data_IF_540073324018
#
_entry.id   IF_540073324018
#
_cell.length_a   1.000
_cell.length_b   1.000
_cell.length_c   1.000
_cell.angle_alpha   90.00
_cell.angle_beta   90.00
_cell.angle_gamma   90.00
#
_symmetry.space_group_name_H-M   'P 1'
#
loop_
_entity.id
_entity.type
_entity.pdbx_description
1 polymer ?
#
# COMPACT_ATOMS: atom_id res chain seq x y z
N UNK A 1 6.48 7.63 21.00
CA UNK A 1 7.96 6.63 21.50
C UNK A 1 7.70 5.79 19.85
N UNK A 2 9.38 6.32 18.84
CA UNK A 2 9.22 5.67 17.99
C UNK A 2 9.19 3.89 18.10
N UNK A 3 8.54 3.12 17.37
CA UNK A 3 8.00 1.75 16.95
C UNK A 3 9.38 1.60 16.45
N UNK A 4 10.28 0.95 16.52
CA UNK A 4 11.71 0.57 16.13
C UNK A 4 11.48 -1.36 15.69
N UNK A 5 11.63 -1.78 14.44
CA UNK A 5 11.95 -2.64 14.44
C UNK A 5 13.19 -3.59 14.13
N UNK A 6 13.06 -4.62 14.60
CA UNK A 6 14.60 -5.29 15.43
C UNK A 6 15.71 -5.00 14.48
N UNK A 7 16.36 -4.85 12.81
CA UNK A 7 16.84 -4.39 12.35
C UNK A 7 17.30 -3.59 12.51
N UNK A 8 16.61 -2.19 13.14
CA UNK A 8 16.70 -0.83 13.32
C UNK A 8 17.40 -0.44 14.55
N UNK A 9 17.58 -1.69 15.61
CA UNK A 9 18.55 -1.51 17.07
C UNK A 9 19.50 -1.13 16.95
N UNK A 10 20.33 -1.16 16.15
CA UNK A 10 21.74 -0.52 15.67
C UNK A 10 21.45 1.19 15.61
N UNK A 11 20.38 1.81 14.81
CA UNK A 11 19.79 3.30 14.84
C UNK A 11 19.23 3.59 16.30
N UNK A 12 18.31 2.85 16.73
CA UNK A 12 17.52 3.07 18.21
C UNK A 12 18.74 3.58 19.21
N UNK A 13 19.10 2.44 19.17
CA UNK A 13 20.35 3.09 20.38
C UNK A 13 20.95 4.03 20.08
N UNK A 14 21.64 4.26 19.15
CA UNK A 14 22.12 6.22 18.28
C UNK A 14 21.29 7.00 18.86
N UNK A 15 20.15 6.98 18.32
CA UNK A 15 18.83 7.61 18.65
C UNK A 15 18.87 7.78 20.37
N UNK A 16 18.58 7.05 21.09
CA UNK A 16 18.37 7.30 22.31
C UNK A 16 19.41 7.94 23.10
N UNK A 17 20.94 7.86 22.16
CA UNK A 17 22.00 8.80 22.77
C UNK A 17 22.13 10.21 22.23
N UNK A 18 21.37 10.21 21.39
CA UNK A 18 21.05 12.14 21.04
C UNK A 18 20.08 12.56 22.23
N UNK A 19 18.55 11.50 22.26
CA UNK A 19 17.87 11.86 23.08
C UNK A 19 18.28 12.53 24.58
N UNK A 20 19.39 11.21 25.28
CA UNK A 20 20.53 11.53 26.44
C UNK A 20 20.59 12.67 26.42
N UNK A 21 21.69 12.97 25.14
CA UNK A 21 23.09 14.36 25.37
C UNK A 21 21.78 15.30 24.92
N UNK A 22 21.02 15.69 24.01
CA UNK A 22 19.76 16.63 24.20
C UNK A 22 19.54 16.93 25.29
N UNK A 23 18.86 16.28 26.30
CA UNK A 23 18.17 16.27 27.58
C UNK A 23 19.30 16.78 28.66
N UNK A 24 20.63 16.30 28.69
CA UNK A 24 21.53 17.05 29.66
C UNK A 24 21.92 18.10 28.95
N UNK A 25 21.92 18.64 27.27
CA UNK A 25 22.37 19.73 27.04
C UNK A 25 21.53 20.72 27.42
N UNK A 26 19.75 20.67 27.91
CA UNK A 26 19.10 21.14 28.13
C UNK A 26 19.39 21.75 29.89
N UNK A 27 20.21 21.20 30.27
CA UNK A 27 20.47 21.42 31.58
C UNK A 27 20.93 22.53 31.92
N UNK A 28 21.13 23.62 32.85
CA UNK A 28 21.77 24.84 33.01
C UNK A 28 22.75 25.39 33.47
N UNK A 29 23.51 24.01 33.50
CA UNK A 29 24.99 24.07 34.00
C UNK A 29 25.64 23.33 33.21
N UNK A 30 25.59 22.49 32.13
CA UNK A 30 25.85 21.77 30.97
C UNK A 30 27.50 22.35 30.05
N UNK A 31 27.83 21.60 30.36
CA UNK A 31 29.10 21.78 29.08
C UNK A 31 28.76 21.92 27.73
N UNK A 32 29.68 22.58 27.09
CA UNK A 32 29.30 22.68 25.82
C UNK A 32 29.46 21.42 24.69
N UNK A 33 28.02 20.57 24.92
CA UNK A 33 28.19 19.38 24.02
C UNK A 33 27.66 19.59 22.67
N UNK A 34 27.17 20.40 22.00
CA UNK A 34 26.19 21.11 20.80
C UNK A 34 27.51 20.40 19.72
N UNK A 35 28.66 20.72 19.39
CA UNK A 35 29.20 19.92 18.52
C UNK A 35 29.37 18.09 18.66
N UNK A 36 29.28 17.84 19.91
CA UNK A 36 29.13 16.45 20.19
C UNK A 36 27.55 15.86 19.96
N UNK A 37 26.71 16.62 20.20
CA UNK A 37 25.13 16.43 19.74
C UNK A 37 25.40 16.28 18.36
N UNK A 38 26.08 17.16 17.50
CA UNK A 38 25.36 17.51 16.06
C UNK A 38 26.30 16.41 15.15
N UNK A 39 27.50 16.19 16.21
CA UNK A 39 27.93 14.66 15.25
C UNK A 39 27.76 13.48 15.40
N UNK A 40 27.00 13.39 16.55
CA UNK A 40 26.17 12.30 16.87
C UNK A 40 24.83 11.66 16.30
N UNK A 41 24.19 13.17 15.76
CA UNK A 41 22.64 13.11 14.87
C UNK A 41 23.38 12.71 13.75
N UNK A 42 24.22 13.38 13.12
CA UNK A 42 24.76 13.15 11.52
C UNK A 42 25.00 11.87 11.69
N UNK A 43 25.76 11.49 12.32
CA UNK A 43 25.96 9.78 12.42
C UNK A 43 24.78 9.20 12.54
N UNK A 44 23.85 9.06 12.87
CA UNK A 44 22.27 8.32 13.37
C UNK A 44 21.60 8.37 12.45
N UNK A 45 21.53 9.79 11.52
CA UNK A 45 20.97 10.41 10.54
C UNK A 45 21.71 9.22 9.36
N UNK A 46 22.91 9.26 9.17
CA UNK A 46 23.54 8.84 7.96
C UNK A 46 23.13 7.15 8.39
N UNK A 47 22.95 6.33 9.59
CA UNK A 47 22.89 4.80 9.61
C UNK A 47 21.85 4.96 9.25
N UNK A 48 20.92 5.47 9.35
CA UNK A 48 19.69 5.39 9.48
C UNK A 48 19.55 5.41 7.47
N UNK A 49 20.15 5.97 7.01
CA UNK A 49 19.93 6.39 5.66
C UNK A 49 20.54 5.20 4.70
N UNK A 50 21.93 4.46 5.16
CA UNK A 50 22.76 3.52 5.21
C UNK A 50 22.16 1.98 5.00
N UNK A 51 21.75 2.05 6.17
CA UNK A 51 20.37 1.26 6.79
C UNK A 51 19.05 1.01 5.45
N UNK A 52 18.22 2.06 5.02
CA UNK A 52 17.50 1.86 4.72
C UNK A 52 17.53 1.35 2.94
N UNK A 53 18.96 2.11 2.62
CA UNK A 53 19.16 2.08 1.19
C UNK A 53 19.54 0.71 0.80
N UNK A 54 19.91 -0.33 1.73
CA UNK A 54 20.14 -1.59 1.73
C UNK A 54 19.15 -2.79 2.33
N UNK A 55 18.20 -2.32 2.31
CA UNK A 55 16.99 -3.47 2.97
C UNK A 55 16.44 -3.95 1.87
N UNK A 56 17.07 -5.67 2.76
CA UNK A 56 16.74 -7.09 2.05
C UNK A 56 15.23 -7.08 1.72
N UNK A 57 14.65 -7.74 0.66
CA UNK A 57 13.18 -8.13 0.54
C UNK A 57 12.30 -8.13 1.69
N UNK A 58 12.80 -9.27 2.76
CA UNK A 58 12.11 -9.31 3.89
C UNK A 58 12.14 -8.32 4.68
N UNK A 59 13.08 -7.15 5.24
CA UNK A 59 13.16 -5.90 6.17
C UNK A 59 12.28 -5.21 5.46
N UNK A 60 11.98 -4.84 3.86
CA UNK A 60 10.82 -4.16 3.22
C UNK A 60 9.73 -4.59 3.30
N UNK A 61 9.57 -6.22 3.28
CA UNK A 61 8.07 -6.40 3.84
C UNK A 61 7.64 -6.53 5.79
N UNK A 62 9.03 -6.25 6.89
CA UNK A 62 8.67 -5.78 8.04
C UNK A 62 8.09 -4.08 7.31
N UNK A 63 8.61 -3.39 6.96
CA UNK A 63 8.66 -1.75 6.68
C UNK A 63 7.32 -1.87 6.21
N UNK A 64 6.49 -2.65 5.40
CA UNK A 64 5.05 -2.80 4.91
C UNK A 64 4.48 -2.83 5.91
N UNK A 65 4.66 -3.87 7.11
CA UNK A 65 3.89 -4.45 7.79
C UNK A 65 3.75 -3.67 9.43
N UNK A 66 4.85 -2.21 9.17
CA UNK A 66 5.20 -1.24 10.35
C UNK A 66 3.70 -1.10 10.95
N UNK A 67 3.41 -1.16 12.25
CA UNK A 67 2.15 -1.25 13.17
C UNK A 67 1.65 0.71 13.08
N UNK A 68 2.50 1.55 12.70
CA UNK A 68 2.59 2.70 11.94
C UNK A 68 2.54 3.38 10.70
N UNK A 69 2.47 2.46 10.15
CA UNK A 69 2.28 2.27 8.76
C UNK A 69 1.08 3.46 8.77
N UNK A 70 1.23 4.40 7.35
CA UNK A 70 -0.29 5.07 7.01
C UNK A 70 -0.91 3.78 6.35
N UNK A 71 -2.52 3.84 6.83
CA UNK A 71 -3.24 2.71 6.30
C UNK A 71 -4.68 3.79 5.22
N UNK A 72 -5.14 3.03 4.70
CA UNK A 72 -6.13 4.07 3.84
C UNK A 72 -7.05 4.78 4.10
N UNK A 73 -7.82 5.37 5.28
CA UNK A 73 -8.03 5.90 6.05
C UNK A 73 -7.33 6.93 6.38
N UNK A 74 -5.97 7.24 6.14
CA UNK A 74 -5.03 8.40 6.38
C UNK A 74 -4.86 8.70 4.95
N UNK A 75 -4.71 7.94 3.55
CA UNK A 75 -4.56 8.58 2.64
C UNK A 75 -5.82 9.36 2.49
N UNK A 76 -7.49 8.79 2.25
CA UNK A 76 -8.41 9.63 2.16
C UNK A 76 -8.66 10.86 2.84
N UNK A 77 -7.73 11.20 3.86
CA UNK A 77 -8.38 12.25 5.06
C UNK A 77 -7.25 13.22 4.17
N UNK A 78 -6.04 12.93 3.69
CA UNK A 78 -5.28 13.37 3.38
C UNK A 78 -4.94 14.02 1.95
N UNK A 79 -6.10 13.22 1.31
CA UNK A 79 -6.20 13.59 -0.33
C UNK A 79 -7.30 13.80 -0.62
N UNK A 80 -8.46 13.32 -0.07
CA UNK A 80 -9.65 13.44 -0.99
C UNK A 80 -10.11 14.18 -0.07
N UNK A 81 -10.91 15.64 -1.09
CA UNK A 81 -12.16 16.59 0.05
C UNK A 81 -12.94 16.03 0.04
N UNK A 82 -14.41 16.32 0.63
CA UNK A 82 -15.60 16.00 0.47
C UNK A 82 -16.03 14.49 0.39
N UNK A 83 -14.91 13.95 1.07
CA UNK A 83 -15.17 12.43 1.02
C UNK A 83 -16.54 12.06 1.57
N UNK A 84 -17.40 11.35 0.76
CA UNK A 84 -18.61 10.72 1.47
C UNK A 84 -18.67 9.15 0.83
N UNK A 85 -18.57 8.24 2.30
CA UNK A 85 -18.59 6.70 1.95
C UNK A 85 -19.59 6.19 1.50
N UNK A 86 -19.86 5.24 0.57
CA UNK A 86 -20.59 4.65 0.08
C UNK A 86 -20.70 3.07 0.47
N UNK A 87 -21.61 2.46 1.32
CA UNK A 87 -21.60 1.51 2.16
C UNK A 87 -22.75 0.45 1.25
N UNK A 88 -22.36 -0.85 1.86
CA UNK A 88 -23.29 -2.22 1.03
C UNK A 88 -22.81 -2.09 -0.38
N UNK A 89 -23.08 -3.74 -0.20
CA UNK A 89 -22.80 -4.30 -1.70
C UNK A 89 -24.21 -4.25 -2.62
N UNK A 90 -25.38 -4.23 -1.42
CA UNK A 90 -26.92 -4.76 -2.07
C UNK A 90 -27.49 -5.88 -2.20
N UNK A 91 -26.22 -6.65 -1.97
CA UNK A 91 -26.55 -8.42 -1.33
C UNK A 91 -26.73 -8.96 -0.16
N UNK A 92 -25.83 -8.78 -0.29
CA UNK A 92 -25.04 -9.45 1.31
C UNK A 92 -24.87 -8.29 2.61
N UNK A 93 -24.20 -7.94 2.83
CA UNK A 93 -23.92 -6.54 3.59
C UNK A 93 -22.84 -5.74 3.32
N UNK A 94 -22.53 -4.64 4.51
CA UNK A 94 -20.94 -3.69 4.32
C UNK A 94 -19.98 -4.38 4.89
N UNK A 95 -19.08 -4.43 3.70
CA UNK A 95 -18.09 -5.23 4.58
C UNK A 95 -17.11 -3.92 5.33
N UNK A 96 -16.12 -3.88 6.49
CA UNK A 96 -15.83 -2.57 6.74
C UNK A 96 -14.58 -2.78 6.46
N UNK A 97 -13.68 -3.77 5.93
CA UNK A 97 -12.78 -3.89 5.28
C UNK A 97 -11.94 -3.41 4.17
N UNK A 98 -13.11 -2.61 3.22
CA UNK A 98 -12.63 -1.81 2.50
C UNK A 98 -13.68 -1.12 2.84
N UNK A 99 -12.75 0.66 2.29
CA UNK A 99 -13.52 1.74 2.09
C UNK A 99 -13.85 2.34 0.77
N UNK A 100 -15.05 3.07 0.35
CA UNK A 100 -15.63 2.93 -0.88
C UNK A 100 -16.02 4.44 -0.95
N UNK A 101 -16.04 5.02 -1.04
CA UNK A 101 -16.53 6.15 -1.56
C UNK A 101 -16.63 7.19 -2.74
N UNK A 102 -16.87 8.63 -2.85
CA UNK A 102 -16.78 10.01 -3.62
C UNK A 102 -16.49 10.91 -3.04
N UNK A 103 -15.19 11.75 -4.03
CA UNK A 103 -14.83 13.03 -3.33
C UNK A 103 -14.37 13.93 -4.22
N UNK A 104 -13.47 14.37 -3.96
CA UNK A 104 -12.76 15.84 -4.70
C UNK A 104 -10.87 15.43 -4.63
N UNK A 105 -10.40 14.83 -5.64
CA UNK A 105 -9.06 14.65 -5.66
C UNK A 105 -8.67 16.01 -6.43
N UNK A 106 -7.71 16.91 -5.99
CA UNK A 106 -7.68 18.42 -6.53
C UNK A 106 -8.46 19.16 -7.04
N UNK A 107 -9.46 18.85 -6.83
CA UNK A 107 -10.82 19.69 -7.68
C UNK A 107 -11.63 19.18 -8.32
N UNK A 108 -10.87 17.64 -8.65
CA UNK A 108 -11.35 16.71 -9.67
C UNK A 108 -12.25 15.51 -8.80
N UNK A 109 -13.87 15.49 -9.21
CA UNK A 109 -14.45 14.81 -8.41
C UNK A 109 -14.48 12.93 -9.15
N UNK A 110 -13.95 12.14 -7.68
CA UNK A 110 -13.58 10.98 -8.02
C UNK A 110 -13.85 10.51 -7.61
N UNK A 111 -14.37 8.15 -7.81
CA UNK A 111 -14.30 8.01 -7.14
C UNK A 111 -13.09 6.80 -6.21
N UNK A 112 -13.34 6.45 -4.96
CA UNK A 112 -12.32 5.93 -4.03
C UNK A 112 -12.50 4.82 -3.65
N UNK A 113 -11.68 3.99 -3.48
CA UNK A 113 -11.94 2.46 -2.97
C UNK A 113 -10.48 2.16 -2.19
N UNK A 114 -10.53 1.35 -1.18
CA UNK A 114 -9.26 0.88 -0.40
C UNK A 114 -9.43 0.08 0.96
N UNK A 115 -8.40 -0.53 1.08
CA UNK A 115 -8.32 -1.79 1.76
C UNK A 115 -8.21 -1.27 3.12
N UNK A 116 -8.81 -1.22 4.30
CA UNK A 116 -8.36 -0.72 5.61
C UNK A 116 -8.09 -1.62 6.92
N UNK A 117 -7.23 -1.75 6.80
CA UNK A 117 -6.12 -2.60 8.15
C UNK A 117 -6.86 -2.37 9.22
N UNK A 118 -6.75 -1.27 9.78
CA UNK A 118 -6.70 -0.69 11.48
C UNK A 118 -5.64 -0.09 12.01
N UNK A 119 -5.46 0.45 12.52
CA UNK A 119 -4.19 0.73 13.10
C UNK A 119 -4.18 0.31 14.90
N UNK A 120 -4.95 -0.16 15.73
CA UNK A 120 -4.99 -0.57 16.63
C UNK A 120 -6.32 -2.19 16.66
N UNK A 121 -5.94 -2.89 18.01
CA UNK A 121 -6.41 -4.13 17.93
C UNK A 121 -8.69 -4.19 17.69
N UNK A 122 -8.91 -3.20 18.51
CA UNK A 122 -10.17 -2.48 18.39
C UNK A 122 -10.51 -2.45 16.71
N UNK A 123 -9.97 -1.87 15.94
CA UNK A 123 -9.71 -1.30 14.40
C UNK A 123 -9.90 -2.51 13.45
N UNK A 124 -8.64 -2.65 14.29
CA UNK A 124 -8.39 -4.57 13.10
C UNK A 124 -9.40 -5.16 13.48
N UNK A 125 -9.88 -5.83 14.50
CA UNK A 125 -11.06 -6.79 14.69
C UNK A 125 -12.22 -6.16 13.90
N UNK A 126 -12.85 -4.70 14.00
CA UNK A 126 -13.67 -4.20 12.67
C UNK A 126 -13.47 -4.15 11.66
N UNK A 127 -12.22 -3.93 11.14
CA UNK A 127 -11.76 -3.91 10.02
C UNK A 127 -11.50 -5.23 9.58
N UNK A 128 -11.47 -6.29 9.61
CA UNK A 128 -11.09 -7.32 9.66
C UNK A 128 -9.83 -8.05 9.11
N UNK A 129 -8.51 -6.70 9.54
CA UNK A 129 -7.38 -6.48 9.35
C UNK A 129 -6.74 -6.21 7.78
N UNK A 130 -7.62 -5.98 7.14
CA UNK A 130 -7.60 -5.24 5.56
C UNK A 130 -7.77 -6.22 4.52
N UNK A 131 -8.64 -7.56 5.52
CA UNK A 131 -8.65 -9.17 4.76
C UNK A 131 -10.40 -8.62 4.03
N UNK A 132 -10.37 -8.37 2.88
CA UNK A 132 -12.01 -8.35 2.57
C UNK A 132 -12.34 -9.76 2.22
N UNK A 133 -14.14 -9.97 2.80
CA UNK A 133 -14.74 -10.80 2.58
C UNK A 133 -15.36 -10.19 1.21
N UNK A 134 -16.58 -11.27 0.40
CA UNK A 134 -17.07 -11.24 -0.99
C UNK A 134 -17.38 -10.22 -1.34
N UNK A 135 -18.27 -9.65 -0.13
CA UNK A 135 -18.92 -8.70 -0.55
C UNK A 135 -18.42 -7.16 -0.18
N UNK A 136 -17.18 -7.36 0.48
CA UNK A 136 -16.40 -6.51 -0.07
C UNK A 136 -15.98 -6.25 -1.23
N UNK A 137 -15.80 -6.99 -2.15
CA UNK A 137 -15.49 -6.86 -3.28
C UNK A 137 -16.55 -6.29 -4.14
N UNK A 138 -18.03 -6.83 -4.26
CA UNK A 138 -19.08 -6.43 -4.78
C UNK A 138 -19.38 -5.37 -4.51
N UNK A 139 -18.91 -4.41 -3.10
CA UNK A 139 -19.08 -3.28 -2.86
C UNK A 139 -18.41 -2.47 -3.99
N UNK A 140 -16.98 -3.04 -4.10
CA UNK A 140 -16.15 -2.39 -5.04
C UNK A 140 -16.65 -2.20 -6.65
N UNK A 141 -17.28 -3.27 -7.18
CA UNK A 141 -17.39 -3.71 -8.43
C UNK A 141 -18.83 -2.48 -8.44
N UNK A 142 -19.53 -2.16 -7.59
CA UNK A 142 -20.50 -1.26 -7.56
C UNK A 142 -20.26 0.56 -7.56
N UNK A 143 -18.94 0.64 -6.85
CA UNK A 143 -18.49 1.87 -6.90
C UNK A 143 -17.86 1.71 -8.37
N UNK A 144 -17.19 0.94 -8.83
CA UNK A 144 -16.64 1.27 -9.98
C UNK A 144 -17.56 1.13 -11.14
N UNK A 145 -18.62 0.59 -11.31
CA UNK A 145 -19.61 0.67 -12.43
C UNK A 145 -19.92 2.11 -11.97
N UNK A 146 -20.28 2.26 -11.04
CA UNK A 146 -20.91 3.70 -10.73
C UNK A 146 -20.10 5.01 -11.49
N UNK A 147 -19.06 4.89 -10.99
CA UNK A 147 -17.75 5.63 -11.88
C UNK A 147 -17.50 5.59 -12.91
N UNK A 148 -17.56 4.53 -13.71
CA UNK A 148 -17.85 4.01 -15.26
C UNK A 148 -18.88 5.32 -16.01
N UNK A 149 -20.09 4.62 -14.97
CA UNK A 149 -21.60 5.20 -15.54
C UNK A 149 -21.62 6.89 -15.14
N UNK A 150 -20.36 7.72 -14.64
CA UNK A 150 -20.58 9.27 -14.01
C UNK A 150 -19.27 9.78 -14.85
N UNK A 151 -18.48 9.18 -15.63
CA UNK A 151 -17.29 9.59 -16.40
C UNK A 151 -15.96 10.00 -15.62
N UNK A 152 -16.16 8.97 -13.46
CA UNK A 152 -14.91 9.67 -12.72
C UNK A 152 -14.06 8.74 -12.94
N UNK A 153 -12.99 8.94 -12.83
CA UNK A 153 -11.50 8.13 -12.65
C UNK A 153 -11.67 7.67 -11.01
N UNK A 154 -11.27 6.65 -10.85
CA UNK A 154 -10.99 5.64 -9.87
C UNK A 154 -9.60 5.86 -9.13
N UNK A 155 -9.61 5.88 -7.77
CA UNK A 155 -8.15 6.00 -6.88
C UNK A 155 -8.82 4.99 -6.04
N UNK A 156 -7.36 3.76 -6.12
CA UNK A 156 -7.35 2.44 -5.04
C UNK A 156 -6.15 2.36 -4.71
N UNK A 157 -6.79 2.31 -3.28
CA UNK A 157 -5.28 1.96 -2.14
C UNK A 157 -5.54 0.83 -1.28
N UNK A 158 -4.55 0.02 -2.67
CA UNK A 158 -4.12 -1.73 -1.46
C UNK A 158 -3.72 -1.36 -0.73
N UNK A 159 -4.41 -2.47 0.78
CA UNK A 159 -2.93 -2.70 1.98
C UNK A 159 -3.60 -3.90 2.44
N UNK A 160 -3.65 -5.45 2.03
CA UNK A 160 -4.15 -6.24 2.71
C UNK A 160 -3.29 -7.42 2.30
N UNK A 161 -3.19 -8.16 3.60
CA UNK A 161 -2.28 -9.69 3.61
C UNK A 161 -2.94 -10.52 2.32
N UNK A 162 -3.89 -10.07 2.23
CA UNK A 162 -4.73 -11.27 0.85
C UNK A 162 -6.44 -10.97 1.22
N UNK A 163 -6.88 -11.89 1.02
CA UNK A 163 -8.75 -12.01 0.49
C UNK A 163 -8.95 -13.04 2.58
N UNK A 164 -10.28 -12.52 2.75
CA UNK A 164 -10.18 -12.94 3.92
C UNK A 164 -10.58 -14.61 3.77
N UNK A 165 -9.73 -15.46 4.44
CA UNK A 165 -9.84 -17.20 4.12
C UNK A 165 -10.88 -18.00 5.20
N UNK A 166 -12.05 -17.04 4.99
CA UNK A 166 -13.08 -18.10 5.97
C UNK A 166 -13.67 -18.97 5.75
N UNK A 167 -14.67 -19.89 6.03
CA UNK A 167 -15.75 -21.15 5.25
C UNK A 167 -17.15 -20.05 4.78
N UNK A 168 -17.06 -18.76 6.10
CA UNK A 168 -18.00 -17.81 5.57
C UNK A 168 -17.81 -17.50 3.96
N UNK A 169 -16.86 -17.11 3.86
CA UNK A 169 -16.13 -15.99 2.31
C UNK A 169 -16.63 -17.18 1.61
N UNK A 170 -16.33 -18.36 1.54
CA UNK A 170 -15.96 -19.37 0.61
C UNK A 170 -17.40 -19.63 0.26
N UNK A 171 -18.83 -19.60 1.01
CA UNK A 171 -19.91 -19.82 0.99
C UNK A 171 -20.64 -18.95 0.46
N UNK A 172 -20.06 -17.75 0.30
CA UNK A 172 -20.56 -16.71 -0.13
C UNK A 172 -19.86 -16.47 -1.79
N UNK A 173 -18.57 -17.09 -1.93
CA UNK A 173 -17.81 -16.84 -3.08
C UNK A 173 -16.88 -16.07 -3.40
N UNK A 174 -15.81 -16.04 -2.44
CA UNK A 174 -14.77 -15.33 -2.48
C UNK A 174 -13.84 -15.33 -3.31
N UNK A 175 -13.50 -16.89 -4.39
CA UNK A 175 -13.01 -16.56 -5.45
C UNK A 175 -14.41 -16.05 -7.11
N UNK A 176 -15.34 -16.10 -6.80
CA UNK A 176 -16.17 -15.20 -7.85
C UNK A 176 -15.99 -13.88 -7.50
N UNK A 177 -16.16 -13.18 -6.16
CA UNK A 177 -15.96 -11.81 -5.70
C UNK A 177 -14.56 -11.24 -6.59
N UNK A 178 -14.09 -12.00 -6.20
CA UNK A 178 -12.50 -11.05 -6.97
C UNK A 178 -12.57 -11.48 -8.39
N UNK A 179 -12.75 -12.86 -9.19
CA UNK A 179 -12.70 -12.59 -10.54
C UNK A 179 -13.25 -11.24 -11.02
N UNK A 180 -14.92 -11.19 -10.52
CA UNK A 180 -15.87 -10.03 -10.81
C UNK A 180 -14.74 -8.78 -10.47
N UNK A 181 -14.57 -8.33 -9.62
CA UNK A 181 -14.12 -7.06 -9.24
C UNK A 181 -13.05 -6.96 -10.43
N UNK A 182 -11.99 -8.02 -10.54
CA UNK A 182 -10.93 -8.46 -11.48
C UNK A 182 -11.78 -8.09 -12.88
N UNK A 183 -12.70 -8.35 -13.16
CA UNK A 183 -13.26 -8.25 -14.63
C UNK A 183 -13.49 -6.60 -15.02
N UNK A 184 -14.38 -6.27 -13.51
CA UNK A 184 -14.79 -4.36 -13.69
C UNK A 184 -14.16 -3.87 -13.93
N UNK A 185 -12.92 -4.14 -13.20
CA UNK A 185 -11.74 -2.98 -13.23
C UNK A 185 -11.32 -3.13 -14.57
N UNK A 186 -11.39 -4.06 -15.42
CA UNK A 186 -10.09 -4.52 -16.53
C UNK A 186 -11.46 -3.89 -17.75
N UNK A 187 -12.69 -3.66 -17.46
CA UNK A 187 -13.66 -3.53 -18.79
C UNK A 187 -13.56 -1.80 -18.32
N UNK A 188 -13.66 -1.15 -17.01
CA UNK A 188 -13.86 0.40 -16.81
C UNK A 188 -13.49 1.03 -17.99
N UNK A 189 -14.14 2.26 -18.35
CA UNK A 189 -14.14 3.05 -19.79
C UNK A 189 -13.48 4.55 -18.70
N UNK A 190 -13.42 4.72 -17.40
CA UNK A 190 -12.88 5.36 -16.75
C UNK A 190 -11.24 5.26 -16.41
N UNK A 191 -10.56 6.07 -16.27
CA UNK A 191 -8.78 6.01 -16.14
C UNK A 191 -8.80 6.17 -14.49
N UNK A 192 -7.86 4.49 -14.14
CA UNK A 192 -7.86 4.07 -12.59
C UNK A 192 -6.43 4.02 -12.55
N UNK A 193 -6.35 4.36 -10.97
CA UNK A 193 -4.86 4.15 -10.32
C UNK A 193 -4.90 3.92 -9.50
N UNK A 194 -4.28 2.39 -8.89
CA UNK A 194 -4.31 1.72 -7.75
C UNK A 194 -2.62 2.46 -7.15
N UNK A 195 -2.65 2.51 -5.97
CA UNK A 195 -1.52 2.79 -4.96
C UNK A 195 -1.04 1.30 -4.13
N UNK A 196 0.11 0.46 -4.19
CA UNK A 196 0.47 0.02 -3.15
C UNK A 196 1.02 0.25 -1.85
N UNK A 197 0.41 0.82 -0.85
CA UNK A 197 0.83 1.54 0.27
C UNK A 197 1.05 0.51 1.01
N UNK A 198 1.03 -0.47 1.26
CA UNK A 198 1.43 -1.41 2.61
C UNK A 198 1.42 -2.72 1.92
N UNK A 199 0.79 -3.61 2.24
CA UNK A 199 0.78 -5.42 1.36
C UNK A 199 -0.41 -5.54 0.09
N UNK A 200 0.25 -5.88 -0.78
CA UNK A 200 -0.78 -6.21 -2.01
C UNK A 200 -0.54 -7.92 -2.15
N UNK A 201 -1.96 -8.34 -1.01
CA UNK A 201 -2.04 -9.93 -0.63
C UNK A 201 -2.41 -10.82 -2.06
N UNK A 202 -1.88 -10.95 -2.77
CA UNK A 202 -2.42 -12.36 -3.89
C UNK A 202 -3.89 -11.37 -4.87
N UNK A 203 -4.74 -12.43 -5.22
CA UNK A 203 -5.76 -12.21 -5.48
C UNK A 203 -6.60 -11.16 -5.01
N UNK A 204 -6.73 -11.01 -3.40
CA UNK A 204 -7.16 -10.05 -3.27
C UNK A 204 -7.03 -8.69 -2.85
N UNK A 205 -5.78 -8.50 -3.09
CA UNK A 205 -4.90 -7.17 -3.78
C UNK A 205 -5.52 -6.89 -4.82
N UNK A 206 -5.43 -7.79 -5.59
CA UNK A 206 -5.97 -7.62 -7.52
C UNK A 206 -7.51 -7.11 -7.57
N UNK A 207 -7.72 -7.75 -6.69
CA UNK A 207 -9.28 -7.31 -7.05
C UNK A 207 -9.45 -5.83 -7.01
N UNK A 208 -8.59 -4.53 -6.93
CA UNK A 208 -8.95 -3.50 -6.72
C UNK A 208 -7.80 -2.52 -7.57
N UNK A 209 -6.32 -3.73 -7.53
CA UNK A 209 -5.52 -3.46 -8.90
C UNK A 209 -5.19 -3.50 -10.13
N UNK A 210 -6.11 -4.09 -10.67
CA UNK A 210 -6.32 -4.78 -12.37
C UNK A 210 -6.69 -3.15 -12.94
N UNK A 211 -5.95 -1.86 -13.05
CA UNK A 211 -5.77 -0.70 -13.29
C UNK A 211 -5.01 -0.26 -14.17
N UNK A 212 -5.27 0.68 -14.56
CA UNK A 212 -4.40 1.57 -15.80
C UNK A 212 -2.95 1.60 -15.38
N UNK A 213 -2.59 2.11 -14.28
CA UNK A 213 -1.43 2.58 -13.57
C UNK A 213 -1.79 1.78 -12.30
N UNK A 214 -0.89 1.14 -11.98
CA UNK A 214 -0.13 0.81 -10.62
C UNK A 214 1.14 1.21 -10.04
N UNK A 215 0.89 1.69 -9.30
CA UNK A 215 1.66 2.35 -8.18
C UNK A 215 2.56 1.58 -7.05
N UNK A 216 3.60 1.66 -6.25
CA UNK A 216 3.49 1.01 -5.22
C UNK A 216 4.54 1.79 -4.60
N UNK A 217 4.20 2.15 -3.03
CA UNK A 217 5.49 2.98 -2.00
C UNK A 217 6.68 2.07 -2.51
N UNK A 218 7.77 2.70 -2.15
CA UNK A 218 8.87 2.00 -2.31
C UNK A 218 9.61 0.81 -1.23
N UNK A 219 8.35 0.50 0.19
CA UNK A 219 9.13 -0.27 0.84
C UNK A 219 7.51 -1.24 1.13
N UNK A 220 6.59 -0.97 0.10
CA UNK A 220 5.22 -1.80 -0.29
C UNK A 220 6.06 -3.54 -1.01
N UNK A 221 5.13 -4.40 -0.73
CA UNK A 221 5.10 -5.63 -1.22
C UNK A 221 4.13 -6.02 -1.73
N UNK A 222 3.87 -6.78 -3.10
CA UNK A 222 3.25 -7.12 -4.20
C UNK A 222 3.58 -8.83 -4.28
N UNK A 223 2.46 -9.73 -3.96
CA UNK A 223 2.77 -10.69 -3.47
C UNK A 223 1.93 -12.29 -4.39
N UNK A 224 2.25 -12.94 -5.10
CA UNK A 224 1.21 -13.89 -5.02
C UNK A 224 0.58 -14.76 -3.67
N UNK A 225 1.58 -15.02 -3.26
CA UNK A 225 1.41 -15.71 -2.27
C UNK A 225 1.95 -14.66 -0.94
N UNK A 226 1.57 -15.00 0.80
CA UNK A 226 2.18 -14.62 1.92
C UNK A 226 4.17 -15.38 1.69
N UNK A 227 5.21 -14.76 1.99
CA UNK A 227 6.23 -15.44 2.11
C UNK A 227 6.56 -16.51 2.99
N UNK A 228 5.77 -16.44 4.30
CA UNK A 228 5.28 -17.31 4.94
C UNK A 228 4.85 -18.26 4.79
N UNK A 229 3.59 -18.24 3.56
CA UNK A 229 2.94 -19.80 3.26
C UNK A 229 3.68 -20.38 1.83
N UNK A 230 4.45 -19.24 1.13
CA UNK A 230 5.09 -20.11 0.17
C UNK A 230 5.76 -20.39 1.07
N UNK A 231 6.92 -20.41 2.07
CA UNK A 231 7.78 -21.07 3.10
C UNK A 231 7.20 -22.30 3.16
N UNK A 232 6.05 -22.52 4.03
CA UNK A 232 5.40 -23.58 4.16
C UNK A 232 5.12 -24.73 3.31
N UNK A 233 5.16 -23.90 2.15
CA UNK A 233 4.90 -24.79 0.67
C UNK A 233 6.20 -25.68 -0.12
N UNK A 234 6.88 -24.84 -0.23
CA UNK A 234 8.48 -25.21 -1.15
C UNK A 234 8.82 -25.80 -0.09
N UNK A 235 9.40 -25.61 0.75
CA UNK A 235 10.40 -26.15 1.80
C UNK A 235 10.07 -26.78 3.34
N UNK A 236 8.45 -26.63 3.48
CA UNK A 236 7.73 -27.45 4.66
C UNK A 236 8.12 -26.63 5.99
N UNK A 237 8.78 -25.79 5.68
CA UNK A 237 9.35 -24.54 7.41
C UNK A 237 9.01 -22.94 6.75
N UNK A 238 8.15 -22.99 7.68
CA UNK A 238 7.31 -21.32 7.75
C UNK A 238 8.59 -20.29 8.18
N UNK A 239 9.59 -20.83 8.64
CA UNK A 239 10.92 -19.79 9.09
C UNK A 239 11.58 -19.52 8.19
N UNK A 240 11.79 -20.08 6.84
CA UNK A 240 12.45 -19.74 5.97
C UNK A 240 11.88 -18.66 5.01
N UNK A 241 10.40 -17.78 5.52
CA UNK A 241 9.95 -16.98 5.25
C UNK A 241 10.78 -15.62 4.23
N UNK A 242 11.99 -15.34 5.04
CA UNK A 242 12.74 -14.65 4.31
C UNK A 242 13.47 -15.23 3.29
N UNK A 243 13.60 -16.20 2.86
CA UNK A 243 14.24 -16.88 1.71
C UNK A 243 13.62 -16.88 1.00
N UNK A 244 12.09 -17.45 1.16
CA UNK A 244 10.86 -17.17 0.30
C UNK A 244 10.53 -15.67 -0.78
N UNK A 245 10.54 -14.67 0.59
CA UNK A 245 10.31 -13.24 0.13
C UNK A 245 11.62 -12.87 -1.19
N UNK A 246 13.03 -13.19 -0.82
CA UNK A 246 14.20 -12.80 -1.64
C UNK A 246 13.48 -14.00 -3.08
N UNK A 247 13.23 -15.02 -3.08
CA UNK A 247 13.00 -15.63 -3.76
C UNK A 247 11.88 -15.56 -5.28
N UNK A 248 10.85 -14.82 -4.44
CA UNK A 248 10.07 -14.28 -5.31
C UNK A 248 9.73 -13.37 -5.72
N UNK A 249 10.83 -12.48 -5.30
CA UNK A 249 10.72 -10.69 -5.69
C UNK A 249 9.60 -10.00 -5.39
N UNK A 250 9.82 -9.80 -4.65
CA UNK A 250 8.09 -9.02 -4.12
C UNK A 250 8.23 -7.57 -3.75
N UNK A 251 9.32 -7.17 -4.35
CA UNK A 251 9.66 -5.37 -3.93
C UNK A 251 9.26 -5.11 -4.94
N UNK A 252 8.71 -3.35 -4.42
CA UNK A 252 8.69 -2.16 -5.70
C UNK A 252 9.69 -2.04 -6.70
N UNK A 253 10.47 -2.56 -6.60
CA UNK A 253 12.13 -2.20 -7.69
C UNK A 253 11.90 -3.56 -8.45
N UNK A 254 11.84 -4.87 -7.74
CA UNK A 254 11.63 -5.68 -8.78
C UNK A 254 10.54 -5.78 -9.52
N UNK A 255 9.44 -5.95 -9.09
CA UNK A 255 8.48 -5.69 -9.84
C UNK A 255 8.29 -4.51 -10.94
N UNK A 256 8.42 -3.36 -10.74
CA UNK A 256 8.85 -2.23 -11.25
C UNK A 256 9.93 -3.16 -12.77
N UNK A 257 11.13 -3.38 -12.76
CA UNK A 257 11.56 -4.30 -13.62
C UNK A 257 11.05 -5.52 -14.39
N UNK A 258 10.24 -6.17 -13.66
CA UNK A 258 8.93 -7.60 -14.53
C UNK A 258 8.08 -6.47 -15.14
N UNK A 259 8.18 -4.90 -15.12
CA UNK A 259 7.36 -4.24 -15.60
C UNK A 259 5.28 -4.68 -15.27
N UNK A 260 5.34 -5.38 -13.82
CA UNK A 260 4.04 -5.51 -13.41
C UNK A 260 3.67 -4.28 -12.60
N UNK A 261 4.26 -3.08 -12.52
CA UNK A 261 3.73 -2.11 -11.85
C UNK A 261 4.70 -1.35 -12.96
N UNK A 262 4.14 0.49 -12.63
CA UNK A 262 4.53 1.72 -13.80
C UNK A 262 4.89 2.83 -12.91
N UNK A 263 5.28 2.42 -11.65
CA UNK A 263 6.18 3.87 -10.65
C UNK A 263 6.14 3.46 -9.76
N UNK A 264 7.44 3.49 -8.99
CA UNK A 264 7.67 3.61 -7.61
C UNK A 264 7.75 4.74 -6.46
N UNK A 265 6.84 5.30 -5.77
CA UNK A 265 6.75 6.45 -5.00
C UNK A 265 8.02 6.70 -3.59
N UNK A 266 8.64 7.01 -3.74
CA UNK A 266 9.88 6.75 -2.98
C UNK A 266 9.37 7.63 -1.16
N UNK A 267 9.54 6.52 -0.50
CA UNK A 267 8.96 7.00 1.02
C UNK A 267 10.26 7.93 1.31
N UNK A 268 9.92 8.66 2.48
CA UNK A 268 11.02 9.09 3.59
C UNK A 268 12.13 8.42 4.34
N UNK A 269 12.93 8.90 4.58
CA UNK A 269 13.99 7.61 5.32
C UNK A 269 13.61 7.35 6.26
N UNK A 270 14.16 6.38 6.35
CA UNK A 270 13.01 5.17 7.49
C UNK A 270 11.99 4.72 7.41
N UNK A 271 11.13 4.92 6.44
CA UNK A 271 9.98 4.79 5.35
C UNK A 271 8.29 5.77 6.02
N UNK A 272 7.73 5.34 5.18
CA UNK A 272 6.29 5.74 5.40
C UNK A 272 5.57 6.27 6.78
N UNK A 273 6.28 5.37 7.75
CA UNK A 273 5.57 5.81 8.81
C UNK A 273 6.56 7.10 10.14
N UNK A 274 7.76 7.25 9.27
CA UNK A 274 8.19 8.22 10.10
C UNK A 274 8.06 9.81 9.57
N UNK A 275 7.58 9.74 8.17
CA UNK A 275 6.54 10.84 7.68
C UNK A 275 5.77 10.84 7.37
N UNK A 276 4.45 10.60 7.86
CA UNK A 276 3.05 10.45 7.22
C UNK A 276 2.42 11.40 6.49
N UNK A 277 2.82 12.34 6.54
CA UNK A 277 2.19 13.48 5.88
C UNK A 277 2.89 13.81 4.36
N UNK A 278 4.44 13.65 4.60
CA UNK A 278 5.20 13.91 3.24
C UNK A 278 4.94 12.65 2.31
N UNK A 279 4.83 11.31 2.84
CA UNK A 279 4.12 9.96 1.98
C UNK A 279 3.25 10.49 1.37
N UNK A 280 1.99 10.52 2.22
CA UNK A 280 0.63 11.23 1.59
C UNK A 280 0.30 12.29 0.64
N UNK A 281 1.65 13.42 0.70
CA UNK A 281 1.63 14.32 -0.37
C UNK A 281 2.02 13.07 -1.75
N UNK A 282 3.13 12.82 -1.48
CA UNK A 282 3.87 12.30 -2.56
C UNK A 282 3.29 11.09 -3.24
N UNK A 283 2.62 10.35 -2.77
CA UNK A 283 1.18 9.71 -3.29
C UNK A 283 0.48 10.51 -4.03
N UNK A 284 -0.14 11.21 -3.63
CA UNK A 284 -0.97 12.56 -4.21
C UNK A 284 -0.31 13.06 -5.37
N UNK A 285 0.92 13.55 -5.43
CA UNK A 285 1.85 14.01 -6.62
C UNK A 285 1.31 13.10 -7.97
N UNK A 286 1.87 11.58 -7.42
CA UNK A 286 2.34 10.40 -8.21
C UNK A 286 0.74 9.94 -9.38
N UNK A 287 -0.04 9.97 -8.14
CA UNK A 287 -1.78 9.83 -8.78
C UNK A 287 -1.91 10.92 -9.55
N UNK A 288 -2.05 12.12 -9.29
CA UNK A 288 -2.39 13.04 -10.16
C UNK A 288 -1.82 13.57 -11.62
N UNK A 289 0.38 12.65 -11.07
CA UNK A 289 0.87 12.36 -12.76
C UNK A 289 0.01 11.64 -13.19
N UNK A 290 -0.68 9.98 -12.80
CA UNK A 290 -1.31 9.25 -13.37
C UNK A 290 -1.82 9.46 -14.30
N UNK A 291 -3.24 9.90 -13.39
CA UNK A 291 -4.16 10.58 -14.13
C UNK A 291 -4.49 10.87 -15.43
N UNK A 292 -3.18 12.61 -14.82
CA UNK A 292 -3.18 13.19 -16.30
C UNK A 292 -3.07 12.50 -17.65
N UNK A 293 -2.08 11.37 -17.40
CA UNK A 293 -1.75 10.78 -18.69
C UNK A 293 -3.15 10.20 -19.48
N UNK A 294 -4.42 10.49 -18.76
CA UNK A 294 -5.58 9.98 -19.50
C UNK A 294 -6.37 11.25 -20.00
N UNK A 295 -6.08 12.17 -19.41
CA UNK A 295 -6.71 13.27 -20.12
C UNK A 295 -7.67 13.99 -21.03
N UNK A 296 -6.81 12.64 -22.07
CA UNK A 296 -7.23 13.30 -23.37
C UNK A 296 -7.58 11.58 -23.76
N UNK A 297 -7.82 10.87 -23.04
CA UNK A 297 -8.32 9.59 -23.99
C UNK A 297 -9.25 9.16 -24.03
N UNK A 298 -9.64 8.97 -25.05
CA UNK A 298 -11.56 7.99 -24.93
C UNK A 298 -11.19 7.17 -24.25
N UNK A 299 -12.78 6.39 -23.67
CA UNK A 299 -13.02 5.13 -22.95
C UNK A 299 -12.64 4.01 -23.67
N UNK A 300 -12.35 3.97 -25.04
CA UNK A 300 -11.68 2.50 -25.43
C UNK A 300 -10.57 2.91 -25.65
N UNK A 301 -9.48 4.03 -25.44
CA UNK A 301 -8.60 4.17 -25.22
C UNK A 301 -8.05 4.06 -23.84
N UNK A 302 -8.47 4.45 -22.85
CA UNK A 302 -8.35 4.02 -21.44
C UNK A 302 -8.18 2.18 -21.48
N UNK A 303 -9.30 1.25 -21.97
CA UNK A 303 -9.50 0.29 -21.76
C UNK A 303 -8.04 -0.65 -23.15
N UNK A 304 -7.89 0.04 -23.92
CA UNK A 304 -7.10 -0.38 -24.97
C UNK A 304 -5.65 -0.38 -23.99
N UNK A 305 -5.42 0.87 -23.57
CA UNK A 305 -3.78 0.88 -22.73
C UNK A 305 -3.96 -0.29 -21.64
N UNK A 306 -4.90 -0.35 -20.99
CA UNK A 306 -5.13 -1.42 -20.15
C UNK A 306 -4.67 -2.90 -20.43
N UNK A 307 -5.64 -3.40 -21.33
CA UNK A 307 -5.57 -4.12 -22.30
C UNK A 307 -4.45 -4.57 -22.53
N UNK A 308 -3.69 -3.71 -23.45
CA UNK A 308 -2.37 -4.17 -23.60
C UNK A 308 -1.52 -4.26 -22.67
N UNK A 309 -0.96 -3.52 -21.94
CA UNK A 309 -0.14 -3.68 -20.49
C UNK A 309 -0.72 -4.92 -20.02
N UNK A 310 -2.01 -5.27 -19.93
CA UNK A 310 -1.91 -6.74 -19.08
C UNK A 310 -1.68 -7.92 -19.76
N UNK A 311 -2.01 -7.86 -21.16
CA UNK A 311 -1.08 -8.58 -22.40
C UNK A 311 0.19 -8.88 -22.72
N UNK A 312 0.70 -7.64 -21.94
CA UNK A 312 2.06 -7.48 -22.15
C UNK A 312 2.83 -8.17 -21.06
N UNK A 313 1.96 -8.78 -19.96
CA UNK A 313 2.79 -8.94 -18.51
C UNK A 313 2.86 -10.16 -19.21
N UNK A 314 4.70 -10.72 -18.29
CA UNK A 314 5.35 -12.15 -18.59
C UNK A 314 5.57 -12.45 -19.94
N UNK A 315 5.39 -11.72 -21.30
CA UNK A 315 5.51 -11.60 -22.77
C UNK A 315 7.41 -12.14 -23.19
N UNK A 316 7.55 -10.65 -21.93
CA UNK A 316 8.92 -10.48 -21.95
C UNK A 316 9.86 -10.92 -21.33
N UNK A 317 11.11 -12.10 -21.72
CA UNK A 317 11.98 -12.56 -20.47
C UNK A 317 12.85 -11.05 -20.32
N UNK A 318 12.46 -11.01 -18.54
CA UNK A 318 13.41 -9.94 -17.93
C UNK A 318 14.67 -10.72 -17.70
#
# INVERSE_FOLDING_TARGET
MASYLDFEKPVAELEARVEDLRALSEKKDSPNIGEELAKLEAKAAKALADLYAALTPWQKTQVARHPQRPHCVDYIAGLIEDFTPLAGDRKFAEDEAILCGLGRFRGQSVAVIGQEKGFDTASRLKHNFGMVKPEGYRKAVRVMELADRFGLPVISFVDTAGAFPGIEAEERGQAEAIARATEAALVQGTPNVATVIGEGGSGGALGIAACNVVLMLEHSIYTVASPEASASILWRDSSRAQDAATSMKITAQDLMKFGIIDGIVAEPVGGAHRDPEATIKSVGDAVASALARFAEFSPEAVRAFRQEKFLGMGRNKV
#
